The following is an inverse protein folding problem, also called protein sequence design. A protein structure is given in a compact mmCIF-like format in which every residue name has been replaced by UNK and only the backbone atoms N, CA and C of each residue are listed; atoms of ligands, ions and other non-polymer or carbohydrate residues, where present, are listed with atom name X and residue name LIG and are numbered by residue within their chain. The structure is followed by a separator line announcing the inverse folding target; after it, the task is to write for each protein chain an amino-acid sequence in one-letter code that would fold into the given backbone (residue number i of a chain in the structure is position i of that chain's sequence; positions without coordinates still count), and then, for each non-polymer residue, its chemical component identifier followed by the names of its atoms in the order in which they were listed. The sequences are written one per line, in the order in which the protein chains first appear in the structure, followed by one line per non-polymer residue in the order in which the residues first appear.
data_IF_509273426731
#
_entry.id   IF_509273426731
#
_cell.length_a   1.000
_cell.length_b   1.000
_cell.length_c   1.000
_cell.angle_alpha   90.00
_cell.angle_beta   90.00
_cell.angle_gamma   90.00
#
_symmetry.space_group_name_H-M   'P 1'
#
loop_
_entity.id
_entity.type
_entity.pdbx_description
1 polymer ?
#
# COMPACT_ATOMS: atom_id res chain seq x y z
N UNK A 1 11.04 -27.38 -6.14
CA UNK A 1 10.08 -26.66 -7.50
C UNK A 1 9.00 -26.57 -6.64
N UNK A 2 8.20 -25.42 -5.55
CA UNK A 2 7.00 -25.63 -5.00
C UNK A 2 6.05 -24.87 -6.66
N UNK A 3 4.75 -25.38 -6.49
CA UNK A 3 3.73 -24.84 -7.13
C UNK A 3 3.37 -24.01 -8.80
N UNK A 4 4.57 -23.81 -9.02
CA UNK A 4 4.22 -23.18 -10.14
C UNK A 4 4.30 -21.76 -10.93
N UNK A 5 3.75 -20.80 -9.66
CA UNK A 5 3.41 -19.73 -9.93
C UNK A 5 4.71 -18.78 -9.85
N UNK A 6 4.02 -17.77 -11.11
CA UNK A 6 5.23 -16.94 -11.01
C UNK A 6 5.26 -15.87 -9.60
N UNK A 7 6.20 -15.40 -9.19
CA UNK A 7 6.66 -14.06 -8.29
C UNK A 7 7.69 -13.53 -8.17
N UNK A 8 7.77 -12.54 -7.76
CA UNK A 8 8.86 -11.49 -7.67
C UNK A 8 9.79 -11.58 -6.63
N UNK A 9 11.26 -11.96 -7.12
CA UNK A 9 12.36 -12.07 -6.12
C UNK A 9 13.34 -10.95 -6.32
N UNK A 10 13.49 -9.89 -5.59
CA UNK A 10 14.59 -8.78 -5.16
C UNK A 10 15.62 -9.52 -5.88
N UNK A 11 16.73 -10.47 -5.37
CA UNK A 11 17.67 -11.28 -5.79
C UNK A 11 17.57 -12.71 -5.55
N UNK A 12 18.60 -13.83 -6.39
CA UNK A 12 17.87 -14.70 -6.27
C UNK A 12 17.79 -15.39 -5.23
N UNK A 13 18.53 -15.62 -3.98
CA UNK A 13 18.68 -15.98 -2.65
C UNK A 13 17.66 -15.68 -1.69
N UNK A 14 16.66 -14.38 -2.56
CA UNK A 14 15.83 -14.12 -1.48
C UNK A 14 14.60 -14.73 -1.64
N UNK A 15 14.09 -14.64 -0.53
CA UNK A 15 12.21 -15.16 -0.64
C UNK A 15 11.54 -14.33 -1.16
N UNK A 16 10.84 -14.68 -2.54
CA UNK A 16 9.26 -14.01 -2.91
C UNK A 16 8.94 -12.72 -2.01
N UNK A 17 8.78 -11.78 -2.93
CA UNK A 17 8.32 -10.26 -1.63
C UNK A 17 6.44 -10.41 -2.32
N UNK A 18 6.00 -10.10 -1.28
CA UNK A 18 4.36 -9.17 -1.27
C UNK A 18 5.14 -7.79 -1.11
N UNK A 19 4.13 -6.89 -1.87
CA UNK A 19 4.17 -5.75 -1.20
C UNK A 19 4.10 -4.53 -2.79
N UNK A 20 3.83 -3.33 -2.95
CA UNK A 20 3.68 -2.67 -3.79
C UNK A 20 5.37 -2.36 -4.40
N UNK A 21 6.02 -1.93 -3.52
CA UNK A 21 7.24 -0.84 -3.94
C UNK A 21 8.44 -1.96 -4.67
N UNK A 22 8.54 -3.30 -3.84
CA UNK A 22 9.30 -3.94 -4.55
C UNK A 22 9.13 -5.36 -4.35
N UNK A 23 7.67 -5.68 -4.56
CA UNK A 23 7.02 -6.77 -4.39
C UNK A 23 6.45 -7.00 -5.32
N UNK A 24 5.69 -8.01 -5.59
CA UNK A 24 5.13 -9.09 -6.54
C UNK A 24 3.44 -8.12 -6.67
N UNK A 25 3.25 -7.06 -5.92
CA UNK A 25 1.82 -6.62 -6.14
C UNK A 25 2.08 -5.27 -7.19
N UNK A 26 3.14 -4.67 -6.60
CA UNK A 26 3.85 -3.81 -7.94
C UNK A 26 4.32 -4.24 -9.47
N UNK A 27 4.39 -5.70 -9.46
CA UNK A 27 4.77 -6.08 -10.96
C UNK A 27 3.37 -6.74 -11.31
N UNK A 28 2.57 -7.03 -10.20
CA UNK A 28 1.28 -7.41 -11.10
C UNK A 28 0.62 -6.09 -11.46
N UNK A 29 0.93 -4.81 -11.00
CA UNK A 29 0.27 -4.24 -10.75
C UNK A 29 0.65 -3.12 -12.51
N UNK A 30 2.08 -3.08 -12.71
CA UNK A 30 2.51 -3.00 -14.09
C UNK A 30 2.38 -3.61 -15.21
N UNK A 31 2.41 -5.28 -14.99
CA UNK A 31 2.24 -6.04 -15.94
C UNK A 31 0.21 -5.71 -16.38
N UNK A 32 -0.82 -5.26 -15.32
CA UNK A 32 -2.21 -5.55 -15.58
C UNK A 32 -2.61 -3.98 -16.36
N UNK A 33 -1.47 -3.08 -16.09
CA UNK A 33 -1.37 -1.65 -16.38
C UNK A 33 -0.82 -1.89 -18.13
N UNK A 34 0.10 -3.01 -18.15
CA UNK A 34 0.79 -3.04 -19.76
C UNK A 34 -0.16 -3.78 -20.40
N UNK A 35 -1.21 -4.93 -19.91
CA UNK A 35 -2.38 -5.00 -20.47
C UNK A 35 -3.88 -4.31 -21.26
N UNK A 36 -3.67 -3.34 -20.25
CA UNK A 36 -5.15 -2.17 -20.56
C UNK A 36 -4.36 -2.04 -21.76
N UNK A 37 -3.28 -1.47 -21.81
CA UNK A 37 -2.80 -0.36 -23.31
C UNK A 37 -2.66 -1.48 -24.52
N UNK A 38 -1.91 -2.68 -24.41
CA UNK A 38 -1.77 -3.98 -25.80
C UNK A 38 -2.62 -4.77 -25.32
N UNK A 39 -3.33 -4.89 -24.68
CA UNK A 39 -4.25 -6.28 -24.97
C UNK A 39 -3.42 -7.22 -25.19
N UNK A 40 -2.17 -7.45 -25.23
CA UNK A 40 -1.23 -8.84 -25.29
C UNK A 40 -1.27 -9.24 -23.37
N UNK A 41 -1.89 -10.60 -23.81
CA UNK A 41 -2.68 -11.66 -22.89
C UNK A 41 -1.07 -12.26 -21.69
N UNK A 42 -0.16 -12.37 -22.40
CA UNK A 42 0.64 -12.70 -21.56
C UNK A 42 1.03 -11.93 -20.34
N UNK A 43 0.73 -10.33 -20.37
CA UNK A 43 0.78 -9.92 -19.54
C UNK A 43 0.31 -9.78 -17.93
N UNK A 44 -1.35 -10.39 -18.88
CA UNK A 44 -2.44 -10.60 -18.12
C UNK A 44 -2.05 -11.66 -16.94
N UNK A 45 -1.59 -13.13 -18.03
CA UNK A 45 -1.51 -14.06 -17.25
C UNK A 45 -0.09 -14.18 -16.38
N UNK A 46 0.65 -13.10 -16.73
CA UNK A 46 2.03 -13.29 -15.75
C UNK A 46 1.43 -12.37 -14.44
N UNK A 47 0.36 -11.29 -14.76
CA UNK A 47 -0.14 -10.53 -13.35
C UNK A 47 -1.16 -11.43 -12.53
N UNK A 48 -1.69 -12.61 -13.42
CA UNK A 48 -2.45 -13.44 -12.84
C UNK A 48 -2.06 -14.63 -11.66
N UNK A 49 -0.75 -14.76 -12.38
CA UNK A 49 -0.08 -16.06 -11.40
C UNK A 49 0.43 -15.03 -9.97
N UNK A 50 0.72 -14.25 -10.96
CA UNK A 50 2.14 -12.77 -9.46
C UNK A 50 0.71 -12.75 -8.43
N UNK A 51 -0.34 -12.56 -8.79
CA UNK A 51 -1.72 -12.59 -7.88
C UNK A 51 -1.92 -13.65 -6.65
N UNK A 52 -2.13 -14.51 -7.90
CA UNK A 52 -2.86 -15.87 -7.04
C UNK A 52 -1.55 -16.54 -6.40
N UNK A 53 0.01 -15.92 -5.78
CA UNK A 53 0.90 -16.23 -5.73
C UNK A 53 0.97 -15.10 -3.97
N UNK A 54 0.42 -14.13 -4.19
CA UNK A 54 0.02 -13.13 -3.22
C UNK A 54 -1.35 -13.51 -2.38
N UNK A 55 -2.43 -14.43 -3.27
CA UNK A 55 -3.15 -14.85 -2.21
C UNK A 55 -2.68 -15.68 -1.44
N UNK A 56 -1.55 -16.18 -1.56
CA UNK A 56 -0.94 -17.80 -0.49
C UNK A 56 -0.49 -16.82 0.33
N UNK A 57 -0.49 -15.97 0.36
CA UNK A 57 0.68 -15.11 1.21
C UNK A 57 -0.64 -13.91 2.08
N UNK A 58 -1.98 -13.92 1.72
CA UNK A 58 -3.25 -13.47 2.21
C UNK A 58 -3.34 -13.81 3.54
N UNK A 59 -3.57 -13.03 4.83
CA UNK A 59 -3.99 -13.77 6.16
C UNK A 59 -5.79 -12.87 6.21
N UNK A 60 -6.69 -13.20 5.87
CA UNK A 60 -7.78 -12.77 5.86
C UNK A 60 -8.64 -12.65 7.23
N UNK A 61 -7.61 -12.69 8.56
CA UNK A 61 -8.31 -12.42 9.60
C UNK A 61 -7.48 -11.23 10.07
N UNK A 62 -6.03 -11.04 9.47
CA UNK A 62 -5.45 -9.47 9.51
C UNK A 62 -5.62 -8.60 8.59
N UNK A 63 -6.34 -9.27 7.50
CA UNK A 63 -6.28 -8.28 6.05
C UNK A 63 -5.70 -7.68 5.83
N UNK A 64 -4.24 -8.42 5.55
CA UNK A 64 -2.97 -8.38 5.25
C UNK A 64 -2.42 -9.15 4.58
N UNK A 65 -1.17 -9.52 4.14
CA UNK A 65 0.08 -10.15 2.71
C UNK A 65 0.88 -10.18 4.15
N UNK A 66 1.85 -11.32 4.36
CA UNK A 66 3.09 -11.75 5.03
C UNK A 66 3.85 -10.63 4.28
N UNK A 67 4.65 -10.14 4.92
CA UNK A 67 6.06 -9.52 4.61
C UNK A 67 7.04 -10.48 4.80
N UNK A 68 7.56 -10.83 3.59
CA UNK A 68 8.58 -11.75 3.72
C UNK A 68 10.09 -11.94 3.75
N UNK A 69 9.77 -10.09 4.09
CA UNK A 69 12.00 -9.37 3.79
C UNK A 69 12.54 -10.13 5.00
N UNK A 70 13.38 -10.54 4.81
CA UNK A 70 14.36 -10.49 5.80
C UNK A 70 15.20 -9.96 6.56
N UNK A 71 15.12 -9.60 7.82
CA UNK A 71 15.80 -8.83 8.86
C UNK A 71 16.94 -9.96 9.15
N UNK A 72 18.38 -8.91 8.29
CA UNK A 72 19.52 -9.48 8.58
C UNK A 72 20.27 -9.24 10.13
N UNK A 73 19.11 -8.19 10.51
CA UNK A 73 20.15 -7.97 12.16
C UNK A 73 19.02 -8.57 12.89
N UNK A 74 17.84 -9.54 12.86
CA UNK A 74 17.85 -10.51 13.51
C UNK A 74 16.54 -12.33 12.88
N UNK A 75 17.84 -12.75 12.57
CA UNK A 75 17.44 -13.88 11.67
C UNK A 75 16.53 -14.82 11.89
N UNK A 76 16.77 -14.85 13.49
CA UNK A 76 15.93 -15.67 14.24
C UNK A 76 14.65 -14.93 14.58
N UNK A 77 13.74 -14.13 14.28
CA UNK A 77 12.75 -13.56 14.04
C UNK A 77 11.52 -14.52 13.91
N UNK A 78 10.63 -14.74 14.61
CA UNK A 78 9.01 -15.73 14.38
C UNK A 78 8.87 -14.99 13.30
N UNK A 79 9.17 -15.54 11.90
CA UNK A 79 8.36 -14.82 10.81
C UNK A 79 6.70 -15.60 11.16
N UNK A 80 6.78 -15.95 12.02
CA UNK A 80 4.71 -16.34 11.76
C UNK A 80 4.16 -15.04 11.48
N UNK A 81 3.58 -14.44 10.69
CA UNK A 81 2.99 -13.34 10.31
C UNK A 81 3.13 -12.34 10.62
N UNK A 82 4.39 -12.01 10.38
CA UNK A 82 4.90 -10.40 10.16
C UNK A 82 4.04 -9.56 9.28
N UNK A 83 3.63 -8.47 9.83
CA UNK A 83 3.06 -7.98 8.45
C UNK A 83 3.19 -6.25 8.94
N UNK A 84 3.84 -5.60 7.64
CA UNK A 84 3.89 -4.44 7.68
C UNK A 84 2.57 -3.81 6.92
N UNK A 85 2.50 -2.22 7.30
CA UNK A 85 0.74 -1.14 7.09
C UNK A 85 1.53 0.15 6.58
N UNK A 86 1.89 0.04 5.06
CA UNK A 86 2.86 0.84 4.41
C UNK A 86 2.24 0.34 2.57
N UNK A 87 2.37 1.53 2.20
CA UNK A 87 2.57 1.69 0.74
C UNK A 87 3.45 0.98 0.06
N UNK A 88 4.64 0.75 0.89
CA UNK A 88 5.92 -0.06 0.18
C UNK A 88 5.95 -1.38 0.15
N UNK A 89 5.19 -2.19 1.24
CA UNK A 89 4.87 -3.11 2.08
C UNK A 89 3.52 -3.29 2.71
N UNK A 90 2.95 -4.77 2.37
CA UNK A 90 1.59 -4.20 3.34
C UNK A 90 0.15 -3.82 2.47
N UNK A 91 -0.61 -4.42 3.21
CA UNK A 91 -2.00 -4.18 2.55
C UNK A 91 -2.38 -2.58 2.03
N UNK A 92 -2.12 -1.63 2.72
CA UNK A 92 -1.65 0.10 1.98
C UNK A 92 -1.68 0.09 0.40
N UNK A 93 -0.68 -0.48 0.24
CA UNK A 93 -0.11 -0.77 -1.06
C UNK A 93 -0.91 -1.66 -1.70
N UNK A 94 -0.58 -2.88 -1.22
CA UNK A 94 -1.05 -3.91 -2.41
C UNK A 94 -2.42 -3.73 -3.03
N UNK A 95 -3.24 -3.33 -1.58
CA UNK A 95 -4.83 -3.17 -1.74
C UNK A 95 -4.87 -1.96 -2.64
N UNK A 96 -4.31 -0.81 -2.70
CA UNK A 96 -4.29 0.30 -3.43
C UNK A 96 -4.24 -0.07 -5.11
N UNK A 97 -2.95 -0.80 -5.39
CA UNK A 97 -2.79 -1.52 -6.34
C UNK A 97 -3.69 -2.36 -6.91
N UNK A 98 -4.36 -3.00 -6.49
CA UNK A 98 -5.65 -3.66 -6.81
C UNK A 98 -6.98 -3.15 -7.77
N UNK A 99 -7.23 -1.60 -6.54
CA UNK A 99 -8.44 -0.84 -6.87
C UNK A 99 -7.66 -0.20 -8.14
N UNK A 100 -6.65 0.17 -8.59
CA UNK A 100 -6.08 0.57 -9.38
C UNK A 100 -6.09 -0.07 -10.93
N UNK A 101 -6.22 -1.45 -10.61
CA UNK A 101 -6.46 -2.38 -12.13
C UNK A 101 -7.84 -2.86 -11.95
N UNK A 102 -8.60 -2.41 -11.24
CA UNK A 102 -9.84 -3.37 -11.54
C UNK A 102 -10.74 -3.48 -12.44
N UNK A 103 -10.28 -1.99 -13.58
CA UNK A 103 -11.17 -1.61 -15.11
C UNK A 103 -10.73 -3.52 -15.53
N UNK A 104 -9.39 -4.13 -15.41
CA UNK A 104 -9.31 -4.97 -16.21
C UNK A 104 -8.90 -6.27 -15.72
N UNK A 105 -8.95 -6.02 -14.15
CA UNK A 105 -8.84 -7.54 -13.26
C UNK A 105 -9.67 -7.53 -12.44
N UNK A 106 -10.66 -7.65 -12.13
CA UNK A 106 -12.24 -7.65 -11.37
C UNK A 106 -12.51 -9.00 -10.75
N UNK A 107 -12.44 -9.35 -9.56
CA UNK A 107 -13.12 -10.60 -9.45
C UNK A 107 -13.63 -10.75 -7.84
N UNK A 108 -14.70 -11.86 -7.01
CA UNK A 108 -14.63 -11.63 -6.56
C UNK A 108 -14.04 -11.76 -4.99
N UNK A 109 -12.94 -12.25 -5.06
CA UNK A 109 -11.09 -12.98 -4.44
C UNK A 109 -11.05 -11.23 -4.34
N UNK A 110 -10.04 -11.09 -5.10
CA UNK A 110 -9.60 -9.33 -5.07
C UNK A 110 -10.28 -8.05 -4.32
N UNK A 111 -11.88 -8.37 -4.93
CA UNK A 111 -12.87 -7.15 -4.22
C UNK A 111 -12.85 -7.83 -2.85
N UNK A 112 -13.43 -8.79 -2.44
CA UNK A 112 -13.34 -9.39 -0.64
C UNK A 112 -11.80 -8.71 -0.22
N UNK A 113 -10.63 -9.08 -0.75
CA UNK A 113 -9.73 -8.54 0.01
C UNK A 113 -9.29 -7.22 -0.56
N UNK A 114 -9.37 -6.30 -1.31
CA UNK A 114 -9.70 -4.63 -1.03
C UNK A 114 -10.44 -4.33 0.28
N UNK A 115 -11.97 -4.91 0.31
CA UNK A 115 -12.77 -4.75 1.39
C UNK A 115 -12.03 -4.91 2.68
N UNK A 116 -12.19 -5.96 2.99
CA UNK A 116 -10.85 -6.73 4.12
C UNK A 116 -9.74 -5.91 4.69
N UNK A 117 -8.68 -5.12 3.49
CA UNK A 117 -8.02 -4.40 3.89
C UNK A 117 -8.06 -3.34 4.25
N UNK A 118 -9.02 -2.29 3.10
CA UNK A 118 -9.65 -1.39 3.84
C UNK A 118 -9.63 -1.06 5.47
N UNK A 119 -10.59 -1.96 5.36
CA UNK A 119 -11.51 -2.24 6.36
C UNK A 119 -10.18 -1.98 7.98
N UNK A 120 -9.41 -2.92 7.77
CA UNK A 120 -8.42 -3.44 8.76
C UNK A 120 -7.14 -1.96 8.58
N UNK A 121 -7.13 -1.19 7.53
CA UNK A 121 -6.15 -0.08 7.55
C UNK A 121 -6.64 1.11 8.36
N UNK A 122 -8.11 1.22 8.34
CA UNK A 122 -9.15 2.23 8.76
C UNK A 122 -8.90 1.83 10.40
N UNK A 123 -8.78 0.71 10.83
CA UNK A 123 -8.83 0.00 12.38
C UNK A 123 -7.01 0.13 12.95
N UNK A 124 -6.22 0.78 12.05
CA UNK A 124 -4.68 0.86 12.37
C UNK A 124 -4.95 2.16 13.21
N UNK A 125 -3.81 1.91 14.66
CA UNK A 125 -3.59 3.17 15.16
C UNK A 125 -2.91 4.30 14.75
N UNK A 126 -2.90 5.54 15.02
CA UNK A 126 -2.53 6.23 13.78
C UNK A 126 -1.24 6.62 14.28
N UNK A 127 -0.08 6.21 13.60
CA UNK A 127 1.38 6.29 13.63
C UNK A 127 2.26 7.43 13.77
N UNK A 128 3.26 7.21 14.40
CA UNK A 128 4.30 8.25 14.85
C UNK A 128 4.57 9.34 13.38
N UNK A 129 4.64 8.31 12.70
CA UNK A 129 4.74 8.91 10.83
C UNK A 129 4.12 9.34 9.92
N UNK A 130 4.30 10.24 9.36
CA UNK A 130 3.56 10.97 8.59
C UNK A 130 3.67 10.84 6.90
N UNK A 131 4.75 10.22 6.73
CA UNK A 131 4.82 10.13 5.27
C UNK A 131 4.40 9.39 4.57
N UNK A 132 4.06 9.49 2.82
CA UNK A 132 3.27 8.88 2.21
C UNK A 132 4.14 7.39 1.75
N UNK A 133 5.29 7.35 1.98
CA UNK A 133 5.76 5.53 2.17
C UNK A 133 5.19 4.51 3.06
N UNK A 134 5.07 4.91 4.44
CA UNK A 134 4.53 4.00 5.37
C UNK A 134 4.33 4.79 7.12
N UNK A 135 3.91 5.71 6.49
CA UNK A 135 3.41 6.77 7.21
C UNK A 135 1.67 6.72 7.36
N UNK A 136 1.18 7.65 8.32
CA UNK A 136 0.31 8.35 8.10
C UNK A 136 -1.26 8.12 6.79
N UNK A 137 -0.24 9.50 6.13
CA UNK A 137 -0.74 9.60 4.47
C UNK A 137 -0.56 8.00 3.65
N UNK A 138 0.31 7.01 3.78
CA UNK A 138 0.09 5.79 3.38
C UNK A 138 -1.14 5.46 3.60
N UNK A 139 -1.55 5.32 4.78
CA UNK A 139 -3.31 4.67 5.10
C UNK A 139 -3.83 5.65 4.46
N UNK A 140 -3.93 7.03 4.55
CA UNK A 140 -4.59 7.98 3.98
C UNK A 140 -5.28 7.63 2.87
N UNK A 141 -4.09 8.08 1.73
CA UNK A 141 -4.52 7.53 0.51
C UNK A 141 -5.06 6.81 0.54
N UNK A 142 -4.56 5.21 1.09
CA UNK A 142 -4.91 3.94 0.81
C UNK A 142 -7.48 4.20 0.66
N UNK A 143 -7.10 4.92 2.03
CA UNK A 143 -8.68 4.94 2.43
C UNK A 143 -9.22 5.76 1.31
N UNK A 144 -8.70 6.95 1.39
CA UNK A 144 -9.11 7.99 -0.07
C UNK A 144 -9.70 7.43 -1.31
N UNK A 145 -8.68 6.46 -2.03
CA UNK A 145 -8.50 5.86 -2.84
C UNK A 145 -10.08 4.49 -2.96
N UNK A 146 -10.19 4.21 -1.73
CA UNK A 146 -10.93 3.27 -2.28
C UNK A 146 -12.53 3.79 -1.59
N UNK A 147 -12.60 5.42 -0.99
CA UNK A 147 -13.89 5.68 -0.92
C UNK A 147 -14.45 6.39 -1.72
N UNK A 148 -13.45 6.60 -3.09
CA UNK A 148 -14.10 7.12 -4.41
C UNK A 148 -14.19 6.05 -5.05
N UNK A 149 -13.57 5.02 -5.29
CA UNK A 149 -13.74 3.70 -6.12
C UNK A 149 -15.31 3.15 -5.68
N UNK A 150 -15.19 2.96 -4.30
CA UNK A 150 -16.54 1.95 -3.61
C UNK A 150 -17.78 2.75 -3.58
N UNK A 151 -17.55 4.42 -3.37
CA UNK A 151 -18.38 4.98 -2.80
C UNK A 151 -18.69 4.51 -2.06
N UNK A 152 -18.10 3.82 -0.68
CA UNK A 152 -18.49 4.18 0.69
C UNK A 152 -17.92 5.26 1.63
N UNK A 153 -18.48 6.58 1.98
CA UNK A 153 -18.57 7.50 2.45
C UNK A 153 -17.60 7.08 3.63
N UNK A 154 -17.82 6.20 4.53
CA UNK A 154 -17.18 5.77 5.66
C UNK A 154 -15.42 5.80 5.18
N UNK A 155 -15.01 5.50 4.32
CA UNK A 155 -13.71 5.26 4.19
C UNK A 155 -13.18 6.37 3.78
N UNK A 156 -13.92 7.45 3.27
CA UNK A 156 -13.12 8.75 3.22
C UNK A 156 -13.19 9.84 4.33
N UNK A 157 -14.85 9.27 5.24
CA UNK A 157 -14.20 9.95 6.43
C UNK A 157 -13.27 9.32 7.29
N UNK A 158 -12.93 8.52 6.92
CA UNK A 158 -11.47 7.65 7.94
C UNK A 158 -10.46 7.92 7.91
N UNK A 159 -9.99 8.32 6.33
CA UNK A 159 -9.34 9.19 5.70
C UNK A 159 -8.92 10.41 6.36
N UNK A 160 -10.28 11.20 6.28
CA UNK A 160 -10.36 12.98 6.92
C UNK A 160 -9.80 12.73 8.93
N UNK A 161 -10.39 11.64 9.33
CA UNK A 161 -10.18 11.45 10.48
C UNK A 161 -8.95 11.50 10.55
N UNK A 162 -8.37 10.20 10.13
CA UNK A 162 -7.03 9.86 10.44
C UNK A 162 -6.17 11.56 10.02
N UNK A 163 -6.33 12.06 8.70
CA UNK A 163 -5.50 13.63 8.48
C UNK A 163 -5.57 14.59 9.28
N UNK A 164 -7.10 14.73 9.93
CA UNK A 164 -7.14 15.87 11.14
C UNK A 164 -6.33 15.07 12.48
N UNK A 165 -6.10 14.26 12.68
CA UNK A 165 -5.20 13.58 14.04
C UNK A 165 -4.22 13.71 13.43
N UNK A 166 -3.61 13.72 12.46
CA UNK A 166 -2.59 14.37 12.32
C UNK A 166 -1.75 15.88 12.61
N UNK A 167 -2.83 16.57 11.77
CA UNK A 167 -2.56 17.82 11.62
C UNK A 167 -2.88 18.70 13.04
N UNK A 168 -3.64 17.74 13.97
CA UNK A 168 -3.84 18.29 15.15
C UNK A 168 -2.69 18.36 16.26
N UNK A 169 -1.87 17.07 16.43
CA UNK A 169 -0.99 16.60 17.20
C UNK A 169 0.20 17.56 16.12
N UNK A 170 0.61 17.77 15.00
CA UNK A 170 1.34 19.18 14.65
C UNK A 170 1.27 19.82 14.91
N UNK A 171 -0.01 20.33 15.25
CA UNK A 171 -0.13 21.69 15.73
C UNK A 171 0.14 22.15 17.63
N UNK A 172 -0.40 20.88 18.45
CA UNK A 172 0.21 21.05 19.56
C UNK A 172 1.48 20.44 19.90
N UNK A 173 2.74 20.00 18.54
CA UNK A 173 3.75 19.51 19.32
C UNK A 173 4.93 20.39 18.22
N UNK A 174 4.83 21.28 17.12
CA UNK A 174 5.28 21.75 16.17
C UNK A 174 5.88 21.29 14.76
N UNK A 175 5.97 20.36 14.57
CA UNK A 175 6.70 19.60 13.88
C UNK A 175 6.01 18.17 12.90
N UNK A 176 6.18 17.93 11.43
CA UNK A 176 5.79 16.66 10.73
C UNK A 176 6.95 15.54 11.06
N UNK A 177 6.56 14.57 11.57
CA UNK A 177 7.58 13.52 12.04
C UNK A 177 7.92 12.81 10.61
N UNK A 178 9.06 12.70 10.22
CA UNK A 178 9.52 12.07 9.16
C UNK A 178 10.03 10.46 8.80
N UNK A 179 10.75 9.62 8.14
CA UNK A 179 10.81 8.79 8.27
C UNK A 179 12.37 8.91 8.97
N UNK A 180 12.67 7.99 10.12
CA UNK A 180 13.99 7.66 10.82
C UNK A 180 13.82 8.30 12.24
N UNK A 181 15.06 8.50 12.77
CA UNK A 181 15.65 8.09 14.16
C UNK A 181 16.38 9.84 13.93
N UNK A 182 16.14 10.52 13.21
CA UNK A 182 16.56 12.23 13.52
C UNK A 182 15.55 13.01 13.35
N UNK A 183 14.53 12.65 14.47
CA UNK A 183 13.37 13.43 14.64
C UNK A 183 13.57 15.09 14.35
N UNK A 184 14.75 15.91 14.22
CA UNK A 184 14.81 17.07 14.35
C UNK A 184 15.46 17.87 13.10
N UNK A 185 15.26 17.08 11.90
CA UNK A 185 15.64 17.46 10.66
C UNK A 185 14.41 17.68 10.24
N UNK A 186 14.10 18.85 9.68
CA UNK A 186 13.22 18.82 8.35
C UNK A 186 13.78 17.98 7.17
N UNK A 187 12.89 16.80 6.45
CA UNK A 187 13.17 16.24 5.23
C UNK A 187 11.55 16.55 4.45
N UNK A 188 12.54 17.73 3.47
CA UNK A 188 11.61 17.60 1.94
C UNK A 188 10.71 16.67 0.64
N UNK A 189 11.71 15.84 1.46
CA UNK A 189 11.04 14.50 -0.05
C UNK A 189 9.77 13.98 0.20
N UNK A 190 9.64 13.72 -1.14
CA UNK A 190 7.97 13.00 -1.24
C UNK A 190 7.92 11.65 -0.28
N UNK A 191 8.11 10.63 -0.51
CA UNK A 191 7.77 9.28 -0.03
C UNK A 191 7.92 9.50 1.42
N UNK A 192 9.23 10.18 2.06
CA UNK A 192 10.26 9.62 3.46
C UNK A 192 9.72 11.29 4.31
N UNK A 193 8.94 12.94 3.56
CA UNK A 193 9.03 13.85 4.39
C UNK A 193 7.66 14.65 4.04
N UNK A 194 7.72 15.82 4.42
CA UNK A 194 6.94 16.33 4.52
C UNK A 194 5.79 16.86 3.03
N UNK A 195 6.91 17.33 1.92
CA UNK A 195 6.15 17.61 0.85
C UNK A 195 4.55 16.27 0.68
N UNK A 196 5.23 14.66 0.63
CA UNK A 196 4.54 13.91 0.57
C UNK A 196 3.09 14.18 1.36
N UNK A 197 3.10 14.65 2.62
CA UNK A 197 2.15 14.81 3.36
C UNK A 197 1.53 15.61 3.18
N UNK A 198 1.92 17.00 2.25
CA UNK A 198 1.23 18.27 1.94
C UNK A 198 0.91 17.73 0.25
N UNK A 199 1.49 16.56 -0.15
CA UNK A 199 0.56 16.67 -1.29
C UNK A 199 -0.98 15.66 -1.05
N UNK A 200 -0.91 14.77 0.08
CA UNK A 200 -1.85 14.23 0.65
C UNK A 200 -2.81 14.89 1.43
N UNK A 201 -2.57 15.60 1.33
CA UNK A 201 -3.53 17.36 2.17
C UNK A 201 -4.50 17.55 0.90
N UNK A 202 -3.28 17.77 -0.03
CA UNK A 202 -3.97 18.51 -1.83
C UNK A 202 -4.95 17.65 -2.49
N UNK A 203 -4.78 16.02 -2.34
CA UNK A 203 -5.41 15.23 -2.77
C UNK A 203 -6.60 14.75 -2.15
N UNK A 204 -6.67 15.03 -0.27
CA UNK A 204 -8.10 15.20 0.52
C UNK A 204 -9.19 16.10 0.11
N UNK A 205 -8.47 17.75 -0.46
CA UNK A 205 -8.96 19.05 -1.01
C UNK A 205 -10.07 18.49 -2.20
N UNK A 206 -8.91 18.10 -3.45
CA UNK A 206 -9.25 17.49 -4.99
C UNK A 206 -9.01 16.69 -4.80
N UNK A 207 -9.63 15.23 -4.67
CA UNK A 207 -8.90 13.84 -5.19
C UNK A 207 -9.27 13.60 -6.91
N UNK A 208 -10.37 14.05 -7.32
CA UNK A 208 -10.60 14.18 -8.35
C UNK A 208 -9.35 15.02 -9.18
N UNK A 209 -9.24 16.08 -9.30
CA UNK A 209 -7.98 16.43 -10.10
C UNK A 209 -6.33 16.44 -9.55
N UNK A 210 -6.51 15.74 -9.20
CA UNK A 210 -4.95 15.46 -8.38
C UNK A 210 -4.83 13.86 -8.54
N UNK A 211 -3.76 13.38 -9.15
CA UNK A 211 -3.59 11.87 -9.61
C UNK A 211 -2.87 11.34 -7.97
N UNK A 212 -3.55 9.95 -8.69
CA UNK A 212 -2.56 9.19 -7.11
C UNK A 212 -1.11 8.90 -7.59
N UNK A 213 -0.23 9.46 -6.91
CA UNK A 213 1.10 9.25 -7.29
C UNK A 213 1.70 7.86 -6.06
N UNK A 214 0.65 7.46 -5.58
CA UNK A 214 0.91 6.13 -5.27
C UNK A 214 0.57 5.12 -6.18
N UNK A 215 -0.36 5.04 -6.81
CA UNK A 215 -0.64 4.12 -8.58
C UNK A 215 0.33 4.88 -9.77
N UNK A 216 1.33 5.78 -8.99
CA UNK A 216 2.33 6.01 -10.27
C UNK A 216 1.48 6.51 -11.71
N UNK A 217 0.39 7.76 -11.82
CA UNK A 217 -0.33 8.18 -11.92
C UNK A 217 0.00 9.59 -12.36
#
# INVERSE_FOLDING_TARGET
MGDGLIAWKPHDDSPALTGFSHGTAGIAYALLSLYRETQELVFYQAAEEAIAFEDTQYNAKVGNWADNREDPTNPDENKENAFMWGWCNGAPGIALGRIGTLDVFDNKTVRAQIETSVSATASQPHLRSDHLCCGNASLGEMLLSAGENYQYPSWKQAALKLTSTTISRHTSEGVFTPHSVFNELFNPSLFQGSSGFGYHLLRLLEPADLPNILLLE
#
